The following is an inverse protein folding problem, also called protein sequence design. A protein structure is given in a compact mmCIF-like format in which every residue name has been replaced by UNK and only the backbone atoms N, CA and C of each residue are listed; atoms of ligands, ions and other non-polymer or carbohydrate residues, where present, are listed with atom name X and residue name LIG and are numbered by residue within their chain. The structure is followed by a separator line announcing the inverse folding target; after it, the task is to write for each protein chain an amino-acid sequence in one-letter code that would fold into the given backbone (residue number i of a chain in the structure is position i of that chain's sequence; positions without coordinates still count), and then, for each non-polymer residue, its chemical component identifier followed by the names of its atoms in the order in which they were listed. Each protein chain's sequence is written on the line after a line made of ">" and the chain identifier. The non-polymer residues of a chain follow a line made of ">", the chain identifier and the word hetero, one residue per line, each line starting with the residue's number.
data_IF_575445883853
#
_entry.id   IF_575445883853
#
_cell.length_a   1.000
_cell.length_b   1.000
_cell.length_c   1.000
_cell.angle_alpha   90.00
_cell.angle_beta   90.00
_cell.angle_gamma   90.00
#
_symmetry.space_group_name_H-M   'P 1'
#
loop_
_entity.id
_entity.type
_entity.pdbx_description
1 polymer ?
#
# COMPACT_ATOMS: atom_id res chain seq x y z
N UNK A 1 40.26 13.42 60.51
CA UNK A 1 40.17 12.50 60.23
C UNK A 1 39.08 12.84 59.11
N UNK A 2 38.88 12.42 58.06
CA UNK A 2 38.08 12.86 56.79
C UNK A 2 37.11 11.39 57.04
N UNK A 3 35.84 11.84 56.54
CA UNK A 3 34.91 10.72 55.70
C UNK A 3 33.94 11.84 55.10
N UNK A 4 33.66 11.90 53.90
CA UNK A 4 33.51 12.33 52.90
C UNK A 4 32.10 11.23 52.41
N UNK A 5 30.97 11.91 52.68
CA UNK A 5 29.82 11.07 51.84
C UNK A 5 29.33 12.16 50.63
N UNK A 6 29.62 11.20 49.64
CA UNK A 6 29.20 11.64 48.54
C UNK A 6 27.77 11.85 47.90
N UNK A 7 26.78 12.62 48.11
CA UNK A 7 25.58 12.41 47.43
C UNK A 7 25.64 12.24 46.21
N UNK A 8 24.86 11.10 45.97
CA UNK A 8 24.64 10.08 44.33
C UNK A 8 23.44 11.08 43.65
N UNK A 9 24.09 12.28 42.51
CA UNK A 9 22.94 12.45 41.43
C UNK A 9 22.25 11.42 40.52
N UNK A 10 20.98 11.81 40.59
CA UNK A 10 20.04 11.04 40.09
C UNK A 10 20.20 11.42 38.50
N UNK A 11 20.28 10.74 37.85
CA UNK A 11 20.57 10.78 36.21
C UNK A 11 19.41 10.13 36.04
N UNK A 12 18.07 11.23 34.87
CA UNK A 12 16.64 9.74 35.13
C UNK A 12 16.92 10.55 33.26
N UNK A 13 17.69 8.63 32.91
CA UNK A 13 17.37 8.51 31.97
C UNK A 13 16.25 8.50 30.97
N UNK A 14 16.01 9.32 30.14
CA UNK A 14 14.75 9.12 29.33
C UNK A 14 15.26 8.31 28.83
N UNK A 15 14.32 7.05 29.09
CA UNK A 15 14.27 6.13 28.02
C UNK A 15 13.37 6.76 26.51
N UNK A 16 13.79 6.99 25.50
CA UNK A 16 13.54 7.25 24.24
C UNK A 16 13.07 5.85 23.96
N UNK A 17 11.91 5.21 23.98
CA UNK A 17 11.30 4.26 23.73
C UNK A 17 10.79 4.82 21.91
N UNK A 18 12.21 4.00 20.82
CA UNK A 18 11.97 4.28 19.80
C UNK A 18 10.85 3.37 19.68
N UNK A 19 9.48 3.40 19.81
CA UNK A 19 8.36 2.64 18.96
C UNK A 19 8.41 2.69 17.44
N UNK A 20 9.22 1.48 17.01
CA UNK A 20 8.52 1.15 15.18
C UNK A 20 6.93 1.09 15.48
N UNK A 21 6.77 2.39 15.10
CA UNK A 21 5.18 2.29 14.69
C UNK A 21 4.90 1.48 13.41
N UNK A 22 4.99 0.27 13.35
CA UNK A 22 4.24 -0.16 13.10
C UNK A 22 2.92 -0.16 12.29
N UNK A 23 1.90 0.04 11.30
CA UNK A 23 0.98 0.48 10.93
C UNK A 23 -0.36 -0.32 11.61
N UNK A 24 -1.27 0.15 12.47
CA UNK A 24 -2.17 0.08 13.39
C UNK A 24 -3.81 -0.89 12.56
N UNK A 25 -4.08 -1.96 12.46
CA UNK A 25 -5.35 -2.44 11.59
C UNK A 25 -6.07 -1.92 12.28
N UNK A 26 -7.06 -1.91 10.96
CA UNK A 26 -8.60 -1.07 11.06
C UNK A 26 -9.65 -2.31 11.92
N UNK A 27 -10.29 -1.55 12.92
CA UNK A 27 -10.89 -2.50 13.68
C UNK A 27 -12.54 -2.90 12.39
N UNK A 28 -12.76 -2.34 11.76
CA UNK A 28 -13.92 -2.72 10.60
C UNK A 28 -13.63 -2.26 9.15
N UNK A 29 -12.38 -3.28 8.80
CA UNK A 29 -11.60 -2.60 7.77
C UNK A 29 -12.01 -3.50 6.38
N UNK A 30 -13.52 -4.30 6.39
CA UNK A 30 -13.82 -5.12 5.41
C UNK A 30 -14.19 -4.34 4.10
N UNK A 31 -14.32 -3.05 3.68
CA UNK A 31 -15.13 -2.04 2.99
C UNK A 31 -13.22 -1.67 2.36
N UNK A 32 -12.57 -1.07 2.77
CA UNK A 32 -11.76 -0.71 2.06
C UNK A 32 -10.25 -2.34 1.09
N UNK A 33 -10.47 -3.01 1.64
CA UNK A 33 -10.19 -4.38 1.22
C UNK A 33 -10.72 -5.08 0.08
N UNK A 34 -12.05 -4.86 0.08
CA UNK A 34 -13.03 -4.58 -0.84
C UNK A 34 -12.51 -4.41 -2.02
N UNK A 35 -12.80 -3.21 -1.76
CA UNK A 35 -12.87 -2.40 -3.43
C UNK A 35 -11.27 -2.60 -3.88
N UNK A 36 -9.82 -2.35 -2.92
CA UNK A 36 -8.75 -2.71 -3.39
C UNK A 36 -8.71 -4.44 -4.03
N UNK A 37 -9.56 -5.17 -3.11
CA UNK A 37 -10.33 -6.57 -4.27
C UNK A 37 -10.57 -6.43 -5.61
N UNK A 38 -11.84 -5.74 -5.42
CA UNK A 38 -12.70 -5.62 -6.70
C UNK A 38 -11.67 -4.64 -8.05
N UNK A 39 -10.93 -3.66 -7.57
CA UNK A 39 -9.93 -2.88 -8.26
C UNK A 39 -9.14 -4.14 -9.00
N UNK A 40 -8.41 -4.76 -8.34
CA UNK A 40 -7.06 -5.20 -8.94
C UNK A 40 -7.29 -6.73 -9.67
N UNK A 41 -8.67 -7.37 -9.16
CA UNK A 41 -9.09 -8.11 -9.71
C UNK A 41 -9.90 -7.91 -11.32
N UNK A 42 -10.39 -7.04 -11.58
CA UNK A 42 -11.33 -6.50 -12.35
C UNK A 42 -9.86 -5.98 -13.36
N UNK A 43 -8.36 -5.24 -12.69
CA UNK A 43 -7.51 -4.92 -13.74
C UNK A 43 -6.81 -6.40 -14.03
N UNK A 44 -6.72 -7.57 -13.22
CA UNK A 44 -5.90 -8.92 -14.10
C UNK A 44 -6.67 -9.16 -14.46
N UNK A 45 -8.59 -9.51 -14.71
CA UNK A 45 -9.32 -9.42 -15.61
C UNK A 45 -9.39 -8.93 -17.10
N UNK A 46 -8.21 -7.92 -17.15
CA UNK A 46 -9.04 -6.45 -18.05
C UNK A 46 -9.46 -6.13 -18.32
N UNK A 47 -10.39 -6.30 -17.12
CA UNK A 47 -12.06 -5.60 -17.21
C UNK A 47 -12.02 -4.21 -17.04
N UNK A 48 -11.19 -3.31 -17.48
CA UNK A 48 -10.73 -2.38 -16.75
C UNK A 48 -11.90 -1.17 -17.03
N UNK A 49 -12.96 -1.16 -17.40
CA UNK A 49 -14.23 -0.29 -17.18
C UNK A 49 -14.77 -0.59 -15.61
N UNK A 50 -14.55 -1.92 -15.28
CA UNK A 50 -15.35 -2.48 -13.81
C UNK A 50 -14.38 -2.04 -13.36
N UNK A 51 -12.77 -1.70 -12.94
CA UNK A 51 -11.70 -1.45 -12.71
C UNK A 51 -12.19 0.27 -12.23
N UNK A 52 -12.35 1.06 -12.95
CA UNK A 52 -13.19 2.41 -12.67
C UNK A 52 -13.98 2.82 -11.53
N UNK A 53 -15.06 2.07 -11.30
CA UNK A 53 -15.85 2.00 -10.26
C UNK A 53 -15.00 2.01 -8.61
N UNK A 54 -13.92 2.04 -8.70
CA UNK A 54 -13.30 1.31 -7.16
C UNK A 54 -11.91 2.41 -7.18
N UNK A 55 -12.27 3.38 -8.41
CA UNK A 55 -10.72 4.52 -8.21
C UNK A 55 -11.62 6.11 -7.98
N UNK A 56 -11.04 7.33 -7.60
CA UNK A 56 -11.42 8.37 -7.54
C UNK A 56 -10.82 8.82 -8.73
N UNK A 57 -11.70 10.18 -8.80
CA UNK A 57 -11.45 11.38 -10.14
C UNK A 57 -9.99 11.23 -9.91
N UNK A 58 -9.43 12.08 -8.63
CA UNK A 58 -7.78 12.06 -8.91
C UNK A 58 -7.00 11.11 -9.57
N UNK A 59 -7.33 9.81 -8.75
CA UNK A 59 -6.62 8.76 -9.23
C UNK A 59 -6.87 8.01 -11.11
N UNK A 60 -8.09 8.51 -11.52
CA UNK A 60 -8.10 9.15 -13.33
C UNK A 60 -7.15 10.16 -13.79
N UNK A 61 -7.14 11.02 -13.14
CA UNK A 61 -7.05 12.66 -13.58
C UNK A 61 -8.03 13.00 -13.74
N UNK A 62 -9.06 12.58 -13.56
CA UNK A 62 -10.10 13.58 -14.30
C UNK A 62 -11.35 13.03 -15.62
N UNK A 63 -9.92 11.74 -15.82
CA UNK A 63 -10.54 11.61 -17.06
C UNK A 63 -11.87 10.26 -17.16
N UNK A 64 -12.69 10.75 -18.11
CA UNK A 64 -13.82 9.75 -18.16
C UNK A 64 -13.95 8.18 -17.99
N UNK A 65 -14.38 7.44 -17.80
CA UNK A 65 -14.15 5.68 -17.72
C UNK A 65 -13.99 5.11 -18.71
N UNK A 66 -14.40 5.71 -20.06
CA UNK A 66 -14.17 5.27 -21.30
C UNK A 66 -12.40 5.93 -21.78
N UNK A 67 -12.00 6.69 -21.32
CA UNK A 67 -10.98 6.99 -21.75
C UNK A 67 -9.99 6.60 -20.73
N UNK A 68 -10.26 6.64 -19.34
CA UNK A 68 -9.51 5.78 -18.79
C UNK A 68 -9.30 4.21 -18.83
N UNK A 69 -10.33 3.86 -18.86
CA UNK A 69 -9.63 2.05 -19.03
C UNK A 69 -9.09 2.11 -20.64
N UNK A 70 -9.07 2.65 -21.37
CA UNK A 70 -8.80 2.82 -22.97
C UNK A 70 -6.83 2.59 -22.71
N UNK A 71 -6.86 3.82 -21.43
CA UNK A 71 -5.03 4.66 -21.24
C UNK A 71 -4.59 2.61 -20.94
N UNK A 72 -5.62 1.85 -19.55
CA UNK A 72 -5.23 1.10 -19.15
C UNK A 72 -4.89 -0.38 -19.81
N UNK A 73 -6.21 -0.38 -20.75
CA UNK A 73 -5.85 -1.21 -21.62
C UNK A 73 -4.70 -0.99 -22.92
N UNK A 74 -4.25 -0.05 -23.44
CA UNK A 74 -2.98 0.49 -24.19
C UNK A 74 -1.65 0.06 -23.40
N UNK A 75 -1.91 0.27 -22.15
CA UNK A 75 -0.90 0.01 -21.00
C UNK A 75 -0.08 -2.03 -20.94
N UNK A 76 -1.63 -2.61 -20.44
CA UNK A 76 -1.76 -3.99 -20.13
C UNK A 76 -1.42 -4.22 -21.82
N UNK A 77 -2.47 -4.17 -22.37
CA UNK A 77 -2.37 -5.18 -23.79
C UNK A 77 -0.73 -4.87 -24.13
N UNK A 78 -0.55 -3.68 -24.33
CA UNK A 78 0.90 -3.20 -25.12
C UNK A 78 2.05 -3.83 -24.35
N UNK A 79 2.35 -4.00 -23.21
CA UNK A 79 2.94 -4.13 -22.28
C UNK A 79 3.17 -5.74 -21.78
N UNK A 80 1.63 -6.49 -22.66
CA UNK A 80 1.54 -7.80 -21.98
C UNK A 80 1.56 -7.85 -20.67
N UNK A 81 1.08 -7.44 -19.77
CA UNK A 81 1.31 -7.30 -18.64
C UNK A 81 0.31 -8.32 -17.33
N UNK A 82 0.55 -9.00 -17.17
CA UNK A 82 -0.26 -10.27 -16.19
C UNK A 82 0.29 -10.49 -15.00
N UNK A 83 -1.16 -9.57 -14.30
CA UNK A 83 -1.04 -10.08 -12.93
C UNK A 83 -1.39 -11.47 -12.34
N UNK A 84 -0.19 -12.40 -11.38
CA UNK A 84 -0.80 -14.02 -11.35
C UNK A 84 -0.65 -13.86 -9.14
N UNK A 85 -0.15 -13.35 -9.19
CA UNK A 85 -0.58 -13.07 -7.68
C UNK A 85 -1.21 -11.53 -7.08
N UNK A 86 -1.71 -11.92 -6.42
CA UNK A 86 -2.43 -10.85 -5.14
C UNK A 86 -2.41 -11.18 -3.50
N UNK A 87 -1.78 -10.68 -2.59
CA UNK A 87 -2.00 -10.79 -1.81
C UNK A 87 -2.41 -9.41 -1.07
N UNK A 88 -3.39 -8.96 -0.77
CA UNK A 88 -4.01 -8.02 -0.30
C UNK A 88 -3.59 -8.12 1.60
N UNK A 89 -3.20 -7.46 1.84
CA UNK A 89 -3.01 -7.41 3.62
C UNK A 89 -4.13 -6.49 4.46
N UNK A 90 -4.61 -6.74 5.35
CA UNK A 90 -5.43 -5.73 6.50
C UNK A 90 -5.44 -4.32 6.31
N UNK A 91 -6.65 -3.47 5.93
CA UNK A 91 -6.40 -2.18 6.16
C UNK A 91 -5.58 -1.74 7.39
N UNK A 92 -4.94 -0.58 7.56
CA UNK A 92 -4.58 0.24 8.43
C UNK A 92 -4.72 1.54 8.24
N UNK A 93 -5.17 2.01 9.67
CA UNK A 93 -5.35 3.11 9.88
C UNK A 93 -4.18 4.28 9.31
N UNK A 94 -4.55 5.71 8.93
CA UNK A 94 -3.97 6.67 9.04
C UNK A 94 -3.81 7.49 10.14
N UNK A 95 -2.85 8.50 10.12
CA UNK A 95 -2.97 9.62 11.46
C UNK A 95 -3.93 10.66 11.45
N UNK A 96 -4.93 10.78 10.03
CA UNK A 96 -5.75 11.64 10.16
C UNK A 96 -7.32 10.86 10.35
N UNK A 97 -6.94 9.26 10.25
CA UNK A 97 -8.17 8.37 10.63
C UNK A 97 -8.25 7.43 11.15
N UNK A 98 -7.67 7.50 12.78
CA UNK A 98 -7.50 6.13 13.43
C UNK A 98 -8.20 5.18 13.53
N UNK A 99 -9.79 6.02 12.82
CA UNK A 99 -11.14 4.75 13.05
C UNK A 99 -11.01 3.83 12.14
N UNK A 100 -10.23 4.38 10.58
CA UNK A 100 -10.64 4.30 9.53
C UNK A 100 -11.92 4.24 9.34
N UNK A 101 -12.22 5.66 9.56
CA UNK A 101 -14.26 5.80 9.19
C UNK A 101 -14.39 6.34 7.92
N UNK A 102 -13.49 6.91 7.24
CA UNK A 102 -12.98 7.45 5.68
C UNK A 102 -12.26 7.24 5.30
N UNK A 103 -10.97 7.53 5.71
CA UNK A 103 -9.37 6.77 4.98
C UNK A 103 -9.10 5.55 5.76
N UNK A 104 -7.70 5.21 4.60
CA UNK A 104 -7.21 3.96 4.76
C UNK A 104 -6.22 3.69 4.15
N UNK A 105 -4.84 2.91 4.61
CA UNK A 105 -4.34 2.72 4.03
C UNK A 105 -4.42 0.67 3.60
N UNK A 106 -4.35 0.35 2.81
CA UNK A 106 -4.72 -0.65 2.36
C UNK A 106 -3.31 -1.64 2.14
N UNK A 107 -2.43 -2.43 2.43
CA UNK A 107 -1.31 -3.07 1.83
C UNK A 107 -1.55 -4.44 1.04
N UNK A 108 -1.10 -4.31 -0.21
CA UNK A 108 -1.27 -5.38 -0.81
C UNK A 108 0.82 -5.98 -1.51
N UNK A 109 0.79 -7.33 -1.79
CA UNK A 109 1.99 -8.01 -2.13
C UNK A 109 1.56 -8.16 -3.86
N UNK A 110 2.08 -7.60 -4.83
CA UNK A 110 1.77 -7.46 -6.70
C UNK A 110 2.56 -8.86 -6.81
N UNK A 111 1.92 -9.85 -7.55
CA UNK A 111 3.08 -10.45 -8.45
C UNK A 111 2.65 -9.94 -9.85
N UNK A 112 3.61 -9.74 -10.35
CA UNK A 112 3.30 -9.80 -11.81
C UNK A 112 4.24 -9.37 -12.75
N UNK A 113 3.90 -9.82 -14.21
CA UNK A 113 4.80 -9.53 -15.37
C UNK A 113 4.14 -9.27 -16.78
N UNK A 114 5.54 -8.85 -17.42
CA UNK A 114 5.37 -8.02 -18.81
C UNK A 114 6.16 -8.75 -19.62
N UNK A 115 6.07 -8.52 -21.11
CA UNK A 115 7.14 -9.05 -22.33
C UNK A 115 8.30 -8.12 -22.37
N UNK A 116 8.68 -7.64 -21.14
CA UNK A 116 10.39 -7.20 -21.03
C UNK A 116 10.48 -8.30 -19.94
N UNK A 117 10.01 -8.31 -18.64
CA UNK A 117 10.11 -9.23 -17.83
C UNK A 117 9.42 -10.25 -17.50
N UNK A 118 9.98 -11.38 -18.09
CA UNK A 118 9.20 -12.90 -18.35
C UNK A 118 9.18 -13.58 -17.41
N UNK A 119 10.18 -13.25 -16.04
CA UNK A 119 10.61 -13.95 -14.65
C UNK A 119 9.30 -13.35 -13.54
N UNK A 120 8.88 -11.85 -14.11
CA UNK A 120 7.77 -11.68 -13.21
C UNK A 120 8.77 -10.87 -12.15
N UNK A 121 8.19 -10.03 -11.05
CA UNK A 121 8.32 -8.80 -10.44
C UNK A 121 7.20 -8.95 -9.04
N UNK A 122 8.17 -8.79 -8.03
CA UNK A 122 6.77 -8.78 -6.54
C UNK A 122 6.91 -7.56 -6.05
N UNK A 123 5.91 -7.15 -5.97
CA UNK A 123 5.89 -5.55 -5.70
C UNK A 123 4.91 -5.13 -4.11
N UNK A 124 5.47 -4.61 -3.66
CA UNK A 124 5.31 -3.77 -2.58
C UNK A 124 4.22 -2.89 -2.77
N UNK A 125 3.01 -2.98 -2.58
CA UNK A 125 2.10 -1.79 -3.07
C UNK A 125 1.58 -1.25 -1.95
N UNK A 126 1.00 0.03 -1.68
CA UNK A 126 -0.08 1.02 -1.12
C UNK A 126 -0.96 1.57 -1.63
N UNK A 127 -2.04 0.99 -1.35
CA UNK A 127 -3.39 1.70 -2.32
C UNK A 127 -3.69 2.66 -0.63
N UNK A 128 -3.78 3.98 -1.13
CA UNK A 128 -4.46 5.01 -0.13
C UNK A 128 -6.22 4.67 -0.68
N UNK A 129 -6.92 4.75 0.30
CA UNK A 129 -8.67 4.72 -0.08
C UNK A 129 -9.39 5.90 0.60
N UNK A 130 -10.30 6.50 0.21
CA UNK A 130 -11.45 7.47 0.71
C UNK A 130 -12.65 6.92 0.84
N UNK A 131 -13.35 7.75 1.80
CA UNK A 131 -14.70 7.18 1.40
C UNK A 131 -15.71 8.37 0.74
N UNK A 132 -15.96 8.15 -1.06
CA UNK A 132 -16.72 9.17 -1.52
C UNK A 132 -18.38 9.22 -0.79
N UNK A 133 -18.34 10.45 -1.85
CA UNK A 133 -19.48 11.29 -1.11
C UNK A 133 -20.87 10.24 -1.22
N UNK A 134 -20.99 9.21 -1.78
CA UNK A 134 -21.86 8.27 -2.03
C UNK A 134 -21.41 7.20 -1.18
N UNK A 135 -20.83 7.98 -0.30
CA UNK A 135 -20.15 6.29 1.05
C UNK A 135 -19.32 4.83 0.68
N UNK A 136 -19.21 5.07 -0.70
CA UNK A 136 -18.13 4.09 -1.04
C UNK A 136 -16.73 4.19 -1.13
N UNK A 137 -15.72 2.93 -0.82
CA UNK A 137 -14.29 3.15 -0.73
C UNK A 137 -14.32 3.02 -1.86
N UNK A 138 -12.81 4.10 -2.40
CA UNK A 138 -12.35 4.01 -3.57
C UNK A 138 -10.89 4.50 -3.54
N UNK A 139 -10.12 3.98 -4.15
CA UNK A 139 -8.73 4.29 -4.44
C UNK A 139 -8.46 5.42 -4.66
N UNK A 140 -8.00 6.26 -4.47
CA UNK A 140 -7.16 7.99 -4.19
C UNK A 140 -5.57 8.14 -4.68
N UNK A 141 -4.89 6.79 -4.30
CA UNK A 141 -3.54 6.67 -4.73
C UNK A 141 -3.09 5.72 -4.47
N UNK A 142 -1.98 4.96 -5.71
CA UNK A 142 -1.29 3.76 -5.28
C UNK A 142 0.29 3.93 -5.40
N UNK A 143 0.70 3.16 -4.96
CA UNK A 143 2.16 3.88 -3.96
C UNK A 143 3.15 2.17 -4.66
N UNK A 144 3.91 2.34 -5.16
CA UNK A 144 5.12 0.84 -5.52
C UNK A 144 5.89 1.16 -4.05
N UNK A 145 6.73 0.40 -3.23
CA UNK A 145 7.74 0.65 -2.48
C UNK A 145 9.00 -0.04 -3.25
N UNK A 146 10.24 1.20 -2.51
CA UNK A 146 11.19 0.29 -3.23
C UNK A 146 12.50 -0.35 -1.98
N UNK A 147 12.27 0.94 -1.48
CA UNK A 147 12.78 1.07 0.07
C UNK A 147 12.62 -0.14 1.06
N UNK A 148 13.78 -1.28 1.60
CA UNK A 148 13.36 -2.03 2.35
C UNK A 148 12.99 -2.03 3.77
N UNK A 149 13.25 -0.36 4.16
CA UNK A 149 13.12 0.26 5.66
C UNK A 149 11.68 0.58 5.75
N UNK A 150 10.60 1.00 4.11
CA UNK A 150 9.51 1.07 4.54
C UNK A 150 8.53 -0.61 4.09
N UNK A 151 9.25 -0.70 3.32
CA UNK A 151 8.80 -2.65 3.18
C UNK A 151 8.67 -3.73 4.19
N UNK A 152 9.77 -3.21 5.32
CA UNK A 152 9.93 -3.74 6.60
C UNK A 152 8.87 -3.43 7.86
N UNK A 153 8.29 -2.09 7.43
CA UNK A 153 7.14 -1.57 8.37
C UNK A 153 5.83 -1.67 7.49
N UNK A 154 5.52 -1.92 6.88
CA UNK A 154 4.52 -2.40 5.71
C UNK A 154 3.95 -3.62 5.76
N UNK A 155 5.09 -4.34 5.27
CA UNK A 155 5.48 -5.82 5.58
C UNK A 155 6.14 -6.75 6.33
N UNK A 156 6.06 -6.53 7.20
CA UNK A 156 7.02 -6.95 8.33
C UNK A 156 7.55 -8.34 8.32
N UNK A 157 8.76 -8.51 7.83
CA UNK A 157 9.44 -10.09 7.61
C UNK A 157 8.99 -10.22 5.79
N UNK A 158 8.83 -9.34 5.05
CA UNK A 158 8.86 -9.85 3.58
C UNK A 158 10.28 -9.00 3.23
N UNK A 159 11.08 -9.43 1.67
CA UNK A 159 12.43 -8.85 1.64
C UNK A 159 12.07 -8.48 0.05
N UNK A 160 12.61 -7.19 -0.24
CA UNK A 160 12.66 -7.05 -1.76
C UNK A 160 13.65 -8.09 -2.39
N UNK A 161 13.08 -8.73 -3.62
CA UNK A 161 13.41 -9.56 -4.49
C UNK A 161 15.28 -8.56 -4.74
N UNK A 162 16.43 -9.87 -4.50
CA UNK A 162 17.12 -8.89 -5.36
C UNK A 162 17.48 -9.02 -6.71
N UNK A 163 16.97 -7.68 -7.66
CA UNK A 163 17.25 -7.82 -8.97
C UNK A 163 18.71 -8.22 -10.06
N UNK A 164 18.47 -9.38 -10.24
CA UNK A 164 19.70 -9.72 -10.97
C UNK A 164 19.85 -8.97 -11.88
N UNK A 165 20.57 -7.90 -11.88
CA UNK A 165 20.95 -7.10 -13.49
C UNK A 165 21.19 -8.43 -14.36
N UNK A 166 20.38 -8.46 -15.38
CA UNK A 166 20.71 -9.45 -16.17
C UNK A 166 20.17 -8.78 -17.66
N UNK A 167 21.34 -7.41 -17.97
CA UNK A 167 20.43 -7.17 -19.44
C UNK A 167 21.45 -8.27 -20.83
#
# INVERSE_FOLDING_TARGET
>A
MKKLIVAMTLLVAGLSTGLSANAEPCAAGAGPRAAVEGYLVAMQDHRFEDAYDYVTAKMTDGKSRGEWAALQKLFYEGGEVNIFGIDIRPPQATPEDAACASHAIVPNVLKSRDKFNNQGTTEFELYTLVTAADGAWRIDAQETLFDQSDVDRWFPGEKIPEFRDQY
#
